data_IF_343438033039
#
_entry.id   IF_343438033039
#
_cell.length_a   1.000
_cell.length_b   1.000
_cell.length_c   1.000
_cell.angle_alpha   90.00
_cell.angle_beta   90.00
_cell.angle_gamma   90.00
#
_symmetry.space_group_name_H-M   'P 1'
#
loop_
_entity.id
_entity.type
_entity.pdbx_description
1 polymer ?
#
# COMPACT_ATOMS: atom_id res chain seq x y z
N UNK A 1 -2.83 30.98 -22.10
CA UNK A 1 -1.90 30.72 -20.94
C UNK A 1 -1.93 29.53 -20.71
N UNK A 2 -3.36 28.80 -20.55
CA UNK A 2 -3.69 27.08 -20.19
C UNK A 2 -3.57 26.37 -21.24
N UNK A 3 -2.93 26.96 -22.36
CA UNK A 3 -2.96 25.99 -23.54
C UNK A 3 -1.52 25.23 -24.23
N UNK A 4 -0.79 25.37 -22.97
CA UNK A 4 0.98 25.08 -23.30
C UNK A 4 1.24 24.24 -22.30
N UNK A 5 0.95 23.98 -21.26
CA UNK A 5 1.21 23.48 -19.76
C UNK A 5 0.38 22.78 -19.26
N UNK A 6 0.45 20.98 -19.74
CA UNK A 6 -0.48 20.37 -19.49
C UNK A 6 0.12 20.20 -17.73
N UNK A 7 -0.62 19.41 -16.77
CA UNK A 7 -0.55 19.36 -15.26
C UNK A 7 0.47 18.44 -15.04
N UNK A 8 0.98 18.16 -14.63
CA UNK A 8 1.93 17.27 -14.06
C UNK A 8 2.11 16.33 -13.89
N UNK A 9 2.16 15.38 -14.85
CA UNK A 9 1.54 13.68 -14.39
C UNK A 9 2.93 13.46 -13.53
N UNK A 10 2.72 13.12 -11.94
CA UNK A 10 3.43 12.63 -11.41
C UNK A 10 2.92 10.96 -11.68
N UNK A 11 4.20 10.25 -12.10
CA UNK A 11 4.23 9.06 -12.52
C UNK A 11 4.89 8.54 -11.27
N UNK A 12 4.15 7.80 -9.93
CA UNK A 12 5.11 6.80 -8.98
C UNK A 12 4.69 5.58 -9.11
N UNK A 13 5.88 4.83 -9.43
CA UNK A 13 6.16 3.90 -9.80
C UNK A 13 6.69 3.08 -8.74
N UNK A 14 6.87 2.33 -8.20
CA UNK A 14 7.21 1.42 -6.87
C UNK A 14 8.02 0.60 -7.39
N UNK A 15 9.62 0.38 -6.95
CA UNK A 15 10.49 -0.27 -7.21
C UNK A 15 9.70 -1.97 -7.48
N UNK A 16 9.69 -2.99 -8.85
CA UNK A 16 9.56 -3.92 -8.89
C UNK A 16 10.07 -5.37 -7.74
N UNK A 17 11.67 -5.16 -7.33
CA UNK A 17 12.32 -5.41 -6.65
C UNK A 17 11.34 -5.48 -4.87
N UNK A 18 11.35 -3.99 -4.42
CA UNK A 18 10.68 -3.93 -3.51
C UNK A 18 9.27 -4.44 -2.87
N UNK A 19 8.20 -4.57 -4.20
CA UNK A 19 6.96 -5.31 -4.48
C UNK A 19 7.14 -7.19 -4.39
N UNK A 20 8.03 -7.14 -4.93
CA UNK A 20 8.36 -8.78 -4.34
C UNK A 20 8.66 -9.54 -3.40
N UNK A 21 9.74 -8.31 -2.76
CA UNK A 21 9.55 -8.51 -1.11
C UNK A 21 8.39 -8.45 -0.05
N UNK A 22 7.85 -7.55 -0.45
CA UNK A 22 6.57 -7.16 0.19
C UNK A 22 5.93 -8.78 -0.23
N UNK A 23 5.65 -9.16 -1.26
CA UNK A 23 5.03 -10.19 -1.13
C UNK A 23 5.51 -11.71 -0.96
N UNK A 24 6.84 -11.63 -1.02
CA UNK A 24 7.95 -12.60 0.06
C UNK A 24 7.42 -12.71 1.58
N UNK A 25 7.08 -11.22 1.96
CA UNK A 25 7.26 -11.13 3.42
C UNK A 25 5.75 -11.33 3.63
N UNK A 26 4.66 -10.89 2.89
CA UNK A 26 3.09 -11.93 3.33
C UNK A 26 3.34 -13.37 3.41
N UNK A 27 3.80 -14.03 2.73
CA UNK A 27 4.23 -15.60 2.74
C UNK A 27 4.59 -15.68 4.20
N UNK A 28 5.72 -14.78 4.72
CA UNK A 28 6.20 -15.57 6.12
C UNK A 28 5.78 -14.51 7.18
N UNK A 29 5.02 -13.47 7.22
CA UNK A 29 4.14 -13.10 8.18
C UNK A 29 2.62 -13.69 8.73
N UNK A 30 2.73 -14.03 10.17
CA UNK A 30 1.69 -14.81 10.49
C UNK A 30 0.68 -14.17 10.49
N UNK A 31 0.38 -12.42 10.83
CA UNK A 31 -0.55 -11.95 10.98
C UNK A 31 -0.99 -11.80 9.36
N UNK A 32 -0.63 -11.65 8.42
CA UNK A 32 -0.81 -11.38 6.91
C UNK A 32 -1.48 -12.77 5.81
N UNK A 33 -0.48 -13.35 6.18
CA UNK A 33 -0.47 -14.55 5.40
C UNK A 33 -1.88 -15.01 4.69
N UNK A 34 -2.54 -15.92 5.91
CA UNK A 34 -4.05 -15.72 5.58
C UNK A 34 -4.50 -14.77 5.22
N UNK A 35 -4.72 -13.43 5.48
CA UNK A 35 -5.29 -12.22 5.03
C UNK A 35 -4.78 -11.75 3.38
N UNK A 36 -3.70 -11.93 3.23
CA UNK A 36 -3.34 -12.06 1.38
C UNK A 36 -3.58 -13.39 0.55
N UNK A 37 -3.88 -14.41 1.16
CA UNK A 37 -4.24 -15.24 0.43
C UNK A 37 -5.77 -15.70 0.51
N UNK A 38 -6.73 -15.15 1.45
CA UNK A 38 -8.00 -14.81 1.21
C UNK A 38 -8.62 -13.56 0.81
N UNK A 39 -7.51 -12.33 0.83
CA UNK A 39 -7.88 -11.05 0.03
C UNK A 39 -8.67 -11.18 -1.20
N UNK A 40 -9.99 -10.42 -1.46
CA UNK A 40 -10.13 -10.13 -2.86
C UNK A 40 -9.23 -9.28 -3.29
N UNK A 41 -9.45 -9.44 -4.57
CA UNK A 41 -9.34 -7.99 -5.87
C UNK A 41 -9.91 -6.62 -5.37
N UNK A 42 -8.77 -5.45 -5.38
CA UNK A 42 -10.11 -4.44 -5.42
C UNK A 42 -11.26 -3.81 -6.14
N UNK A 43 -11.11 -4.66 -7.31
CA UNK A 43 -12.24 -4.27 -8.32
C UNK A 43 -13.65 -5.20 -7.38
N UNK A 44 -13.35 -6.06 -7.07
CA UNK A 44 -14.58 -7.18 -6.28
C UNK A 44 -14.95 -7.03 -5.30
N UNK A 45 -14.36 -5.76 -4.72
CA UNK A 45 -14.63 -5.10 -2.98
C UNK A 45 -16.21 -4.62 -2.57
N UNK A 46 -16.75 -4.77 -3.60
CA UNK A 46 -18.25 -4.24 -3.53
C UNK A 46 -18.87 -4.39 -1.94
N UNK A 47 -18.65 -4.98 -1.01
CA UNK A 47 -18.78 -5.20 0.30
C UNK A 47 -18.35 -4.49 1.16
N UNK A 48 -19.03 -3.63 1.79
CA UNK A 48 -18.20 -2.63 2.72
C UNK A 48 -18.48 -3.20 4.35
N UNK A 49 -18.29 -4.56 4.24
CA UNK A 49 -17.67 -5.07 5.63
C UNK A 49 -16.46 -6.06 5.07
N UNK A 50 -16.06 -6.13 4.05
CA UNK A 50 -14.61 -6.62 3.72
C UNK A 50 -14.04 -5.40 4.15
N UNK A 51 -12.86 -5.93 4.56
CA UNK A 51 -11.77 -4.68 5.39
C UNK A 51 -10.37 -5.01 4.72
N UNK A 52 -10.33 -6.29 3.94
CA UNK A 52 -8.71 -6.47 3.32
C UNK A 52 -8.92 -6.74 1.58
N UNK A 53 -8.27 -6.11 0.93
CA UNK A 53 -8.05 -6.52 0.01
C UNK A 53 -7.00 -6.26 -1.03
N UNK A 54 -6.63 -6.93 -1.95
CA UNK A 54 -5.47 -6.74 -3.15
C UNK A 54 -5.78 -5.34 -4.23
N UNK A 55 -4.37 -4.31 -4.50
CA UNK A 55 -4.19 -4.08 -5.46
C UNK A 55 -4.00 -4.87 -6.60
N UNK A 56 -3.68 -4.05 -7.93
CA UNK A 56 -3.59 -4.55 -9.14
C UNK A 56 -1.49 -5.34 -9.14
N UNK A 57 -0.80 -4.59 -8.01
CA UNK A 57 0.30 -5.30 -7.23
C UNK A 57 0.23 -6.98 -6.38
N UNK A 58 -0.73 -7.20 -6.34
CA UNK A 58 -0.96 -8.17 -5.34
C UNK A 58 -0.77 -7.52 -3.95
N UNK A 59 -0.78 -6.07 -3.45
CA UNK A 59 -0.32 -5.65 -2.11
C UNK A 59 -1.06 -5.21 -0.89
N UNK A 60 -1.25 -5.89 -0.17
CA UNK A 60 -2.69 -6.35 0.95
C UNK A 60 -2.75 -4.90 1.34
N UNK A 61 -3.78 -4.67 1.63
CA UNK A 61 -4.49 -3.25 1.82
C UNK A 61 -5.96 -3.14 3.45
N UNK A 62 -5.44 -2.74 4.01
CA UNK A 62 -6.75 -2.96 5.27
C UNK A 62 -7.54 -1.43 4.92
N UNK A 63 -8.50 -1.60 5.31
CA UNK A 63 -9.10 -0.50 5.49
C UNK A 63 -9.82 -0.30 6.85
N UNK A 64 -9.17 1.11 6.80
CA UNK A 64 -9.37 1.49 8.99
C UNK A 64 -11.04 2.15 8.47
N UNK A 65 -11.66 2.56 10.11
CA UNK A 65 -12.60 3.04 10.44
C UNK A 65 -13.23 4.04 9.56
N UNK A 66 -12.12 4.60 9.02
CA UNK A 66 -12.63 5.89 8.17
C UNK A 66 -12.57 5.55 6.87
N UNK A 67 -12.28 4.27 6.07
CA UNK A 67 -12.66 3.85 4.96
C UNK A 67 -11.40 3.97 4.03
N UNK A 68 -10.04 4.44 4.96
CA UNK A 68 -8.81 4.88 4.55
C UNK A 68 -8.19 3.14 4.34
N UNK A 69 -7.60 3.53 3.00
CA UNK A 69 -6.73 2.75 2.21
C UNK A 69 -5.30 2.49 3.24
N UNK A 70 -4.88 1.37 4.45
CA UNK A 70 -3.43 1.45 4.70
C UNK A 70 -3.06 -0.52 4.06
N UNK A 71 -1.61 -0.13 3.82
CA UNK A 71 -0.66 -0.73 2.98
C UNK A 71 -0.29 -1.88 4.46
N UNK A 72 -0.54 -2.80 3.95
CA UNK A 72 -0.22 -3.98 5.31
C UNK A 72 1.69 -4.45 5.34
N UNK A 73 2.06 -3.62 5.59
CA UNK A 73 3.68 -3.68 5.67
C UNK A 73 4.36 -5.18 6.52
N UNK A 74 4.57 -6.26 6.12
CA UNK A 74 5.17 -7.32 6.01
C UNK A 74 6.75 -6.55 7.74
N UNK A 75 6.26 -7.88 8.63
CA UNK A 75 7.02 -7.15 9.89
C UNK A 75 8.71 -7.23 9.77
N UNK A 76 9.52 -8.21 8.43
CA UNK A 76 10.98 -7.91 8.15
C UNK A 76 10.54 -6.56 7.26
N UNK A 77 10.01 -5.76 6.46
CA UNK A 77 9.88 -4.63 5.97
C UNK A 77 9.77 -3.51 6.70
N UNK A 78 9.11 -3.51 8.29
CA UNK A 78 8.49 -2.64 8.88
C UNK A 78 9.81 -1.36 9.10
N UNK A 79 10.70 -1.28 9.18
CA UNK A 79 12.03 -0.37 9.66
C UNK A 79 12.57 -0.24 8.13
N UNK A 80 12.31 -0.75 7.47
CA UNK A 80 12.73 0.00 5.94
C UNK A 80 11.51 0.97 5.85
N UNK A 81 10.19 1.07 5.75
CA UNK A 81 9.35 1.84 5.80
C UNK A 81 9.37 3.10 6.43
N UNK A 82 9.97 2.36 8.08
CA UNK A 82 10.04 3.62 8.60
C UNK A 82 11.46 4.62 8.25
N UNK A 83 12.45 4.05 7.97
CA UNK A 83 13.46 4.53 7.44
C UNK A 83 13.26 5.27 6.61
N UNK A 84 12.42 5.20 5.40
CA UNK A 84 12.57 6.03 4.00
C UNK A 84 11.26 6.87 4.76
N UNK A 85 10.07 6.70 5.51
CA UNK A 85 9.11 7.45 6.35
C UNK A 85 10.36 8.67 6.67
N UNK A 86 11.16 8.76 7.41
CA UNK A 86 12.15 9.37 8.27
C UNK A 86 12.96 10.35 6.98
N UNK A 87 13.46 9.68 6.23
CA UNK A 87 14.59 10.27 5.46
C UNK A 87 13.69 11.32 4.25
N UNK A 88 12.53 11.18 4.54
CA UNK A 88 11.89 11.76 3.51
C UNK A 88 11.48 13.37 4.52
N UNK A 89 11.82 14.50 4.06
CA UNK A 89 11.57 15.46 4.69
C UNK A 89 10.60 16.31 4.21
N UNK A 90 9.76 15.58 3.37
CA UNK A 90 8.55 16.64 2.96
C UNK A 90 7.04 15.25 2.96
N UNK A 91 7.42 14.38 3.15
CA UNK A 91 6.38 13.33 3.58
C UNK A 91 5.37 13.17 4.55
N UNK A 92 4.42 13.88 4.72
CA UNK A 92 3.33 13.53 4.97
C UNK A 92 3.06 13.22 6.59
N UNK A 93 3.84 14.27 7.29
CA UNK A 93 3.36 13.77 8.70
C UNK A 93 2.43 15.24 9.05
N UNK A 94 0.87 15.18 8.44
CA UNK A 94 0.14 16.11 8.61
C UNK A 94 -1.34 14.92 8.84
N UNK A 95 -1.29 14.29 10.23
CA UNK A 95 -2.22 14.23 11.14
C UNK A 95 -1.66 14.30 12.54
N UNK A 96 -2.50 15.21 13.12
CA UNK A 96 -2.11 15.88 14.61
C UNK A 96 -2.59 14.89 15.82
#
# INVERSE_FOLDING_TARGET
>A
WEASNPPPNIQVNVDPQLVKEFLEGYNQDEAFKSKWKEALARDKMHDPGLRFYKDAEELLFFRDADYQPRLCVPKNLRNLVLEEAHDQPFGGAHAG
#
